data_IF_858989174163
#
_entry.id   IF_858989174163
#
_cell.length_a   1.000
_cell.length_b   1.000
_cell.length_c   1.000
_cell.angle_alpha   90.00
_cell.angle_beta   90.00
_cell.angle_gamma   90.00
#
_symmetry.space_group_name_H-M   'P 1'
#
loop_
_entity.id
_entity.type
_entity.pdbx_description
1 polymer ?
#
# COMPACT_ATOMS: atom_id res chain seq x y z
N UNK A 1 -43.98 -33.44 -13.58
CA UNK A 1 -43.50 -33.64 -14.95
C UNK A 1 -42.04 -33.04 -15.28
N UNK A 2 -41.43 -33.60 -15.89
CA UNK A 2 -40.14 -32.79 -16.55
C UNK A 2 -38.87 -32.44 -16.02
N UNK A 3 -37.94 -33.10 -15.98
CA UNK A 3 -36.61 -32.28 -15.59
C UNK A 3 -36.30 -31.90 -16.49
N UNK A 4 -35.53 -30.85 -16.59
CA UNK A 4 -34.44 -30.05 -17.20
C UNK A 4 -33.43 -31.07 -17.68
N UNK A 5 -33.15 -30.92 -19.46
CA UNK A 5 -31.94 -31.56 -20.41
C UNK A 5 -30.52 -31.10 -19.98
N UNK A 6 -29.62 -31.75 -19.54
CA UNK A 6 -28.39 -31.53 -19.58
C UNK A 6 -27.59 -31.26 -21.13
N UNK A 7 -26.26 -30.44 -20.75
CA UNK A 7 -25.78 -29.87 -22.37
C UNK A 7 -25.00 -30.91 -22.53
N UNK A 8 -25.15 -30.91 -23.82
CA UNK A 8 -23.94 -32.06 -24.99
C UNK A 8 -22.75 -31.45 -25.00
N UNK A 9 -22.11 -32.46 -24.92
CA UNK A 9 -20.53 -32.06 -24.95
C UNK A 9 -20.49 -31.98 -26.61
N UNK A 10 -19.78 -30.49 -26.95
CA UNK A 10 -19.51 -30.48 -28.64
C UNK A 10 -17.70 -31.07 -28.55
N UNK A 11 -16.94 -31.79 -29.32
CA UNK A 11 -15.83 -31.77 -29.63
C UNK A 11 -15.32 -30.88 -30.89
N UNK A 12 -14.28 -30.09 -30.19
CA UNK A 12 -13.64 -29.53 -31.77
C UNK A 12 -12.53 -29.43 -31.08
N UNK A 13 -11.87 -30.31 -32.45
CA UNK A 13 -10.65 -31.06 -32.57
C UNK A 13 -9.88 -29.56 -33.56
N UNK A 14 -8.38 -29.33 -32.09
CA UNK A 14 -7.66 -28.11 -32.31
C UNK A 14 -6.38 -29.08 -33.01
N UNK A 15 -6.11 -28.64 -34.67
CA UNK A 15 -5.03 -29.10 -35.14
C UNK A 15 -3.34 -28.52 -35.02
N UNK A 16 -2.58 -29.35 -34.23
CA UNK A 16 -1.57 -29.17 -33.71
C UNK A 16 -0.57 -28.78 -35.27
N UNK A 17 -0.04 -27.63 -35.37
CA UNK A 17 1.19 -27.28 -36.47
C UNK A 17 2.46 -27.02 -35.78
N UNK A 18 3.36 -28.41 -35.85
CA UNK A 18 4.81 -27.69 -35.02
C UNK A 18 5.44 -27.56 -36.37
N UNK A 19 6.17 -26.83 -36.35
CA UNK A 19 7.49 -26.05 -37.25
C UNK A 19 8.82 -26.48 -36.53
N UNK A 20 9.42 -27.59 -36.93
CA UNK A 20 10.57 -28.35 -36.52
C UNK A 20 11.55 -27.63 -37.66
N UNK A 21 12.26 -26.69 -37.15
CA UNK A 21 13.95 -26.47 -37.63
C UNK A 21 14.87 -26.46 -36.52
N UNK A 22 16.10 -28.00 -37.21
CA UNK A 22 17.18 -28.17 -36.37
C UNK A 22 18.32 -28.03 -37.30
N UNK A 23 19.32 -27.70 -36.66
CA UNK A 23 20.77 -27.76 -37.90
C UNK A 23 21.36 -27.50 -38.69
N UNK A 24 22.33 -26.96 -38.96
CA UNK A 24 24.02 -27.58 -38.97
C UNK A 24 24.86 -26.43 -39.00
N UNK A 25 25.90 -26.69 -38.06
CA UNK A 25 27.27 -26.31 -38.13
C UNK A 25 27.94 -26.64 -39.45
N UNK A 26 29.35 -25.61 -39.32
CA UNK A 26 30.15 -26.41 -38.74
C UNK A 26 31.51 -25.65 -38.37
N UNK A 27 32.26 -26.78 -37.46
CA UNK A 27 33.63 -26.40 -36.75
C UNK A 27 34.90 -25.27 -37.15
N UNK A 28 35.50 -25.09 -36.72
CA UNK A 28 36.88 -25.18 -37.17
C UNK A 28 38.11 -23.89 -36.67
N UNK A 29 39.03 -23.74 -35.41
CA UNK A 29 40.36 -22.95 -35.92
C UNK A 29 40.49 -22.27 -35.92
N UNK A 30 41.31 -21.18 -35.23
CA UNK A 30 42.54 -21.87 -34.13
C UNK A 30 43.40 -20.93 -34.01
N UNK A 31 44.10 -21.05 -32.95
CA UNK A 31 45.20 -19.83 -31.75
C UNK A 31 45.96 -19.60 -32.58
N UNK A 32 46.33 -18.00 -32.38
CA UNK A 32 47.63 -17.76 -32.52
C UNK A 32 48.17 -16.34 -33.01
N UNK A 33 48.49 -15.17 -32.93
CA UNK A 33 49.33 -14.26 -33.13
C UNK A 33 50.44 -13.77 -32.48
N UNK A 34 51.51 -13.99 -31.72
CA UNK A 34 52.45 -13.26 -31.73
C UNK A 34 52.98 -12.19 -31.87
N UNK A 35 53.11 -10.74 -31.91
CA UNK A 35 54.04 -9.85 -32.58
C UNK A 35 54.50 -8.87 -31.37
N UNK A 36 55.59 -9.21 -30.88
CA UNK A 36 56.99 -8.32 -31.44
C UNK A 36 56.88 -6.85 -32.07
N UNK A 37 57.80 -6.11 -31.21
CA UNK A 37 58.71 -5.19 -31.66
C UNK A 37 58.86 -4.47 -30.20
N UNK A 38 60.36 -5.23 -29.88
CA UNK A 38 61.58 -4.13 -29.99
C UNK A 38 61.77 -3.12 -29.41
N UNK A 39 62.12 -3.14 -28.32
CA UNK A 39 62.56 -1.63 -27.39
C UNK A 39 63.05 -0.74 -27.75
N UNK A 40 63.17 0.36 -26.79
CA UNK A 40 64.97 1.24 -26.25
C UNK A 40 64.47 1.10 -25.26
N UNK A 41 66.07 0.75 -24.50
CA UNK A 41 66.52 1.09 -23.44
C UNK A 41 66.70 2.68 -22.44
N UNK A 42 66.42 2.91 -21.85
CA UNK A 42 66.73 3.88 -21.01
C UNK A 42 67.33 3.38 -19.50
N UNK A 43 67.79 3.26 -19.12
CA UNK A 43 68.36 3.03 -17.38
C UNK A 43 68.84 4.38 -16.75
N UNK A 44 68.26 4.78 -15.93
CA UNK A 44 68.74 4.19 -14.86
C UNK A 44 68.38 5.65 -13.48
N UNK A 45 67.90 4.53 -11.92
CA UNK A 45 68.12 4.96 -10.92
C UNK A 45 67.51 6.31 -10.55
N UNK A 46 66.52 5.46 -9.44
CA UNK A 46 65.37 6.02 -8.42
C UNK A 46 65.24 5.20 -7.46
N UNK A 47 65.72 4.93 -6.10
CA UNK A 47 65.85 4.43 -4.76
C UNK A 47 64.33 3.76 -4.33
N UNK A 48 64.50 2.98 -4.27
CA UNK A 48 63.35 2.08 -3.58
C UNK A 48 62.22 1.85 -2.58
N UNK A 49 61.34 2.23 -3.18
CA UNK A 49 60.18 2.33 -2.37
C UNK A 49 59.17 1.12 -2.43
N UNK A 50 59.64 -0.01 -1.87
CA UNK A 50 58.39 -0.94 -1.89
C UNK A 50 57.51 -0.34 -1.03
N UNK A 51 56.52 -0.02 -1.68
CA UNK A 51 55.49 0.46 -0.76
C UNK A 51 54.54 -0.78 -0.93
N UNK A 52 53.91 -1.75 0.00
CA UNK A 52 53.18 -2.72 -0.08
C UNK A 52 52.11 -2.83 -0.62
N UNK A 53 51.40 -2.83 -1.92
CA UNK A 53 50.36 -2.70 -2.35
C UNK A 53 50.05 -4.30 -2.41
N UNK A 54 49.67 -4.36 -1.40
CA UNK A 54 48.71 -5.48 -0.85
C UNK A 54 47.97 -4.70 0.15
N UNK A 55 46.43 -4.60 -0.05
CA UNK A 55 45.32 -4.92 1.11
C UNK A 55 43.78 -4.77 0.50
N UNK A 56 43.72 -3.97 -0.65
CA UNK A 56 42.60 -3.24 -1.19
C UNK A 56 42.04 -3.85 -2.10
N UNK A 57 42.32 -5.02 -2.25
CA UNK A 57 42.04 -6.14 -3.14
C UNK A 57 40.43 -7.37 -1.87
N UNK A 58 41.46 -7.45 -1.08
CA UNK A 58 40.99 -8.46 0.14
C UNK A 58 40.16 -8.13 1.15
N UNK A 59 40.45 -6.72 0.98
CA UNK A 59 39.16 -5.47 2.34
C UNK A 59 37.67 -5.18 1.55
N UNK A 60 38.12 -5.12 0.41
CA UNK A 60 36.69 -4.99 -0.96
C UNK A 60 35.79 -6.16 -0.87
N UNK A 61 36.89 -7.59 -0.95
CA UNK A 61 36.21 -8.87 -1.24
C UNK A 61 35.53 -9.18 0.57
N UNK A 62 36.09 -8.79 1.58
CA UNK A 62 35.56 -9.22 2.94
C UNK A 62 34.46 -8.22 2.79
N UNK A 63 34.00 -7.11 3.19
CA UNK A 63 33.44 -6.04 2.92
C UNK A 63 31.81 -6.43 1.98
N UNK A 64 32.33 -6.85 0.72
CA UNK A 64 31.26 -7.24 -0.02
C UNK A 64 30.69 -8.53 0.73
N UNK A 65 31.60 -9.61 0.95
CA UNK A 65 31.12 -11.09 1.10
C UNK A 65 29.86 -10.77 2.95
N UNK A 66 30.70 -9.76 3.86
CA UNK A 66 29.90 -9.00 4.87
C UNK A 66 28.39 -8.61 4.68
N UNK A 67 28.91 -7.76 3.41
CA UNK A 67 27.40 -7.24 3.22
C UNK A 67 26.14 -8.18 2.62
N UNK A 68 26.76 -9.36 1.55
CA UNK A 68 25.76 -10.36 1.52
C UNK A 68 25.21 -11.23 2.34
N UNK A 69 25.99 -11.25 3.36
CA UNK A 69 25.87 -12.07 4.36
C UNK A 69 24.51 -11.31 5.68
N UNK A 70 24.99 -9.98 5.19
CA UNK A 70 23.72 -9.21 6.06
C UNK A 70 22.77 -8.99 5.41
N UNK A 71 22.29 -9.28 4.01
CA UNK A 71 21.31 -9.55 3.57
C UNK A 71 20.57 -10.25 3.60
N UNK A 72 21.12 -11.64 3.32
CA UNK A 72 20.76 -13.19 3.75
C UNK A 72 20.04 -12.70 5.53
N UNK A 73 20.82 -12.30 6.49
CA UNK A 73 20.64 -12.50 7.86
C UNK A 73 19.45 -11.74 7.70
N UNK A 74 19.10 -10.28 6.99
CA UNK A 74 17.73 -9.55 6.99
C UNK A 74 16.72 -10.26 6.77
N UNK A 75 16.89 -10.81 5.47
CA UNK A 75 15.73 -11.55 4.71
C UNK A 75 15.30 -12.83 5.17
N UNK A 76 15.97 -13.72 6.16
CA UNK A 76 15.70 -14.84 6.91
C UNK A 76 14.55 -14.69 7.02
N UNK A 77 13.25 -15.67 6.63
CA UNK A 77 11.86 -15.69 7.28
C UNK A 77 11.03 -14.70 6.53
N UNK A 78 11.81 -13.57 5.91
CA UNK A 78 10.58 -12.97 4.93
C UNK A 78 9.90 -13.76 3.97
N UNK A 79 8.37 -13.35 3.46
CA UNK A 79 7.67 -13.74 2.44
C UNK A 79 8.14 -13.52 1.25
N UNK A 80 8.85 -12.63 0.38
CA UNK A 80 9.57 -11.61 -0.38
C UNK A 80 10.85 -11.39 -0.75
N UNK A 81 11.43 -13.12 -0.72
CA UNK A 81 13.10 -13.13 -0.64
C UNK A 81 13.76 -12.75 -1.38
N UNK A 82 13.23 -12.36 -2.69
CA UNK A 82 13.65 -12.17 -3.44
C UNK A 82 13.50 -10.49 -3.79
N UNK A 83 12.44 -9.82 -3.27
CA UNK A 83 12.70 -8.44 -3.18
C UNK A 83 12.98 -7.96 -2.08
N UNK A 84 13.05 -8.53 -0.96
CA UNK A 84 14.32 -8.14 0.23
C UNK A 84 15.71 -8.24 -0.08
N UNK A 85 15.77 -9.39 -0.91
CA UNK A 85 17.40 -9.25 -1.02
C UNK A 85 17.88 -8.06 -2.04
N UNK A 86 17.67 -8.17 -3.50
CA UNK A 86 17.54 -7.11 -3.91
C UNK A 86 17.43 -5.69 -3.36
N UNK A 87 16.53 -5.05 -2.62
CA UNK A 87 16.14 -4.70 -1.95
C UNK A 87 17.03 -3.71 -1.35
N UNK A 88 18.20 -4.45 -0.13
CA UNK A 88 19.11 -4.54 0.97
C UNK A 88 20.34 -4.30 0.33
N UNK A 89 20.78 -5.16 -0.90
CA UNK A 89 21.67 -5.02 -1.45
C UNK A 89 22.26 -3.92 -1.92
N UNK A 90 21.26 -2.91 -2.58
CA UNK A 90 21.66 -1.59 -2.51
C UNK A 90 21.91 -0.67 -1.79
N UNK A 91 21.37 -1.08 0.09
CA UNK A 91 21.47 -0.34 0.70
C UNK A 91 23.30 0.16 1.55
N UNK A 92 24.13 1.07 1.41
CA UNK A 92 25.66 1.35 2.05
C UNK A 92 25.56 0.73 3.50
N UNK A 93 26.33 0.25 4.17
CA UNK A 93 26.80 -0.01 4.94
C UNK A 93 25.84 -0.78 5.86
N UNK A 94 25.20 -1.59 5.08
CA UNK A 94 24.09 -2.39 5.74
C UNK A 94 24.27 -3.21 6.73
N UNK A 95 25.59 -3.90 7.01
CA UNK A 95 26.02 -4.64 7.86
C UNK A 95 26.27 -4.11 9.01
N UNK A 96 26.57 -2.58 9.49
CA UNK A 96 26.39 -1.50 10.31
C UNK A 96 25.29 -1.15 11.10
N UNK A 97 24.09 -1.12 10.40
CA UNK A 97 23.20 -0.25 10.32
C UNK A 97 22.26 -0.77 11.31
N UNK A 98 21.21 0.12 12.71
CA UNK A 98 20.55 -0.77 13.35
C UNK A 98 19.43 -0.78 12.66
N UNK A 99 18.44 -2.06 13.14
CA UNK A 99 17.27 -2.38 12.41
C UNK A 99 16.66 -1.75 12.48
N UNK A 100 16.10 -0.95 13.10
CA UNK A 100 15.21 0.34 12.40
C UNK A 100 15.63 1.46 11.56
N UNK A 101 16.68 1.88 11.18
CA UNK A 101 16.89 2.09 10.32
C UNK A 101 17.16 1.12 8.56
N UNK A 102 17.42 -0.25 8.60
CA UNK A 102 17.36 -1.19 8.03
C UNK A 102 15.04 -0.90 7.61
N UNK A 103 14.60 -0.85 8.33
CA UNK A 103 13.68 -0.77 7.96
C UNK A 103 13.10 0.75 7.29
N UNK A 104 13.46 1.62 7.88
CA UNK A 104 13.02 2.96 7.54
C UNK A 104 13.93 2.86 5.75
N UNK A 105 14.56 2.25 6.03
CA UNK A 105 15.18 2.23 4.38
C UNK A 105 14.57 1.53 3.59
N UNK A 106 13.80 0.29 3.69
CA UNK A 106 12.92 -0.24 3.21
C UNK A 106 11.70 0.24 2.99
N UNK A 107 10.90 1.01 3.97
CA UNK A 107 10.06 2.39 4.04
C UNK A 107 10.03 3.12 2.99
N UNK A 108 11.05 3.57 2.71
CA UNK A 108 11.55 4.96 2.30
C UNK A 108 11.76 4.68 0.08
N UNK A 109 12.06 2.94 0.36
CA UNK A 109 12.38 2.36 -0.89
C UNK A 109 10.79 1.89 -1.58
N UNK A 110 10.01 1.56 -0.59
CA UNK A 110 8.55 1.44 -0.66
C UNK A 110 7.78 2.64 -1.12
N UNK A 111 8.07 3.87 -0.11
CA UNK A 111 7.40 4.88 -0.68
C UNK A 111 7.58 5.52 -2.62
N UNK A 112 9.29 5.36 -2.51
CA UNK A 112 9.65 5.58 -3.79
C UNK A 112 8.65 4.43 -5.25
N UNK A 113 8.71 3.65 -4.53
CA UNK A 113 7.80 2.52 -5.75
C UNK A 113 6.55 2.97 -5.52
N UNK A 114 5.64 3.54 -4.85
CA UNK A 114 4.66 3.89 -4.52
C UNK A 114 4.39 4.92 -5.50
N UNK A 115 5.40 5.88 -5.44
CA UNK A 115 5.35 7.39 -6.16
C UNK A 115 5.23 7.08 -7.84
N UNK A 116 6.25 6.13 -8.03
CA UNK A 116 6.28 5.76 -9.70
C UNK A 116 5.12 5.12 -10.06
N UNK A 117 4.32 4.09 -9.10
CA UNK A 117 3.46 2.75 -9.55
C UNK A 117 1.94 4.39 -9.70
N UNK A 118 2.29 5.25 -8.56
CA UNK A 118 1.26 6.52 -9.11
C UNK A 118 1.42 7.42 -10.03
N UNK A 119 2.32 7.75 -10.38
CA UNK A 119 2.55 8.57 -11.59
C UNK A 119 2.48 7.78 -12.99
N UNK A 120 2.42 6.21 -12.84
CA UNK A 120 2.20 5.19 -13.78
C UNK A 120 0.49 5.33 -13.81
N UNK A 121 0.02 5.48 -12.93
CA UNK A 121 -1.96 5.38 -12.84
C UNK A 121 -1.75 6.90 -13.33
N UNK A 122 -1.24 7.32 -13.41
CA UNK A 122 -2.14 9.08 -13.73
C UNK A 122 -1.86 8.87 -14.99
N UNK A 123 -0.94 8.40 -15.43
CA UNK A 123 -0.55 8.66 -16.85
C UNK A 123 -1.06 7.97 -17.95
N UNK A 124 -1.75 6.21 -17.41
CA UNK A 124 -3.17 5.88 -18.16
C UNK A 124 -4.20 7.01 -18.15
N UNK A 125 -4.79 7.77 -17.11
CA UNK A 125 -5.72 8.81 -16.87
C UNK A 125 -5.80 9.54 -17.80
N UNK A 126 -4.53 10.45 -18.28
CA UNK A 126 -4.37 11.16 -19.19
C UNK A 126 -4.07 10.71 -20.39
N UNK A 127 -4.56 9.55 -20.67
CA UNK A 127 -4.57 8.78 -22.21
C UNK A 127 -5.63 9.34 -23.19
N UNK A 128 -5.59 10.47 -24.20
CA UNK A 128 -6.62 11.00 -24.90
C UNK A 128 -8.01 9.93 -25.11
N UNK A 129 -9.28 10.28 -25.62
CA UNK A 129 -10.07 9.63 -25.93
C UNK A 129 -10.03 9.35 -27.30
N UNK A 130 -9.87 7.82 -27.66
CA UNK A 130 -10.21 7.05 -29.02
C UNK A 130 -10.42 5.70 -29.25
N UNK A 131 -9.61 5.66 -30.14
CA UNK A 131 -9.58 4.15 -30.42
C UNK A 131 -8.72 2.81 -29.51
N UNK A 132 -8.24 3.77 -28.53
CA UNK A 132 -7.78 3.27 -27.09
C UNK A 132 -8.31 3.88 -26.28
N UNK A 133 -9.48 4.39 -25.95
CA UNK A 133 -9.65 4.72 -24.23
C UNK A 133 -10.30 4.04 -23.88
N UNK A 134 -10.17 4.47 -22.26
CA UNK A 134 -10.48 4.02 -21.20
C UNK A 134 -12.00 3.83 -20.93
N UNK A 135 -11.89 2.88 -20.93
CA UNK A 135 -13.69 2.45 -20.18
C UNK A 135 -13.86 3.51 -18.56
N UNK A 136 -15.44 3.42 -18.64
CA UNK A 136 -15.62 4.04 -17.01
C UNK A 136 -14.97 3.43 -15.82
N UNK A 137 -15.16 1.89 -16.21
CA UNK A 137 -14.95 1.27 -15.16
C UNK A 137 -13.49 1.68 -14.70
N UNK A 138 -12.56 1.03 -16.21
CA UNK A 138 -11.12 1.22 -15.54
C UNK A 138 -10.74 2.31 -15.16
N UNK A 139 -11.20 3.81 -16.11
CA UNK A 139 -10.65 5.06 -15.31
C UNK A 139 -11.35 5.30 -13.58
N UNK A 140 -12.31 4.80 -13.44
CA UNK A 140 -12.49 5.06 -11.96
C UNK A 140 -11.55 3.89 -11.27
N UNK A 141 -11.69 2.81 -11.55
CA UNK A 141 -10.38 1.77 -10.92
C UNK A 141 -8.74 2.69 -10.72
N UNK A 142 -8.75 2.94 -11.83
CA UNK A 142 -7.26 3.99 -12.05
C UNK A 142 -6.97 5.13 -10.99
N UNK A 143 -8.41 5.99 -11.42
CA UNK A 143 -8.44 6.80 -10.15
C UNK A 143 -8.31 6.45 -8.67
N UNK A 144 -9.05 5.47 -8.51
CA UNK A 144 -9.27 4.44 -7.31
C UNK A 144 -7.63 4.31 -6.39
N UNK A 145 -6.97 3.59 -7.77
CA UNK A 145 -5.81 3.17 -7.42
C UNK A 145 -4.95 4.43 -6.69
N UNK A 146 -4.88 5.92 -7.71
CA UNK A 146 -4.37 7.23 -7.51
C UNK A 146 -4.62 7.14 -5.99
N UNK A 147 -5.79 7.48 -5.26
CA UNK A 147 -6.59 8.13 -4.30
C UNK A 147 -5.56 7.06 -3.34
N UNK A 148 -5.78 5.74 -3.14
CA UNK A 148 -4.88 4.78 -2.22
C UNK A 148 -3.74 4.69 -2.35
N UNK A 149 -3.04 4.90 -3.55
CA UNK A 149 -1.48 4.96 -3.27
C UNK A 149 -1.56 6.39 -2.65
N UNK A 150 -1.74 7.62 -2.72
CA UNK A 150 -2.33 8.65 -2.21
C UNK A 150 -1.88 8.29 -0.65
N UNK A 151 -3.20 7.75 0.17
CA UNK A 151 -3.10 7.42 1.25
C UNK A 151 -1.77 6.32 1.24
N UNK A 152 -1.47 5.76 0.77
CA UNK A 152 -0.49 4.32 1.16
C UNK A 152 0.77 5.72 1.31
N UNK A 153 1.11 6.68 0.56
CA UNK A 153 2.13 7.64 0.87
C UNK A 153 2.13 8.19 2.11
N UNK A 154 1.10 8.74 2.48
CA UNK A 154 0.66 8.86 4.03
C UNK A 154 0.70 8.32 4.93
N UNK A 155 0.90 7.22 4.94
CA UNK A 155 1.11 6.11 5.65
C UNK A 155 2.43 5.53 6.15
N UNK A 156 3.42 5.80 5.30
CA UNK A 156 4.66 5.37 4.66
C UNK A 156 5.49 6.32 5.20
N UNK A 157 5.09 7.59 5.50
CA UNK A 157 5.36 8.91 5.67
C UNK A 157 5.47 9.15 7.60
N UNK A 158 3.83 8.49 8.22
CA UNK A 158 3.70 8.02 9.36
C UNK A 158 4.55 7.05 9.93
N UNK A 159 4.81 6.75 8.90
CA UNK A 159 6.13 5.21 9.62
C UNK A 159 7.39 5.47 9.47
N UNK A 160 7.93 6.32 8.43
CA UNK A 160 9.31 6.94 8.65
C UNK A 160 9.38 7.69 10.16
N UNK A 161 8.17 8.75 10.10
CA UNK A 161 8.27 9.79 11.37
C UNK A 161 8.46 8.97 12.82
N UNK A 162 7.75 7.79 12.75
CA UNK A 162 7.66 6.99 14.00
C UNK A 162 8.25 6.22 14.11
N UNK A 163 9.47 5.58 13.17
CA UNK A 163 10.53 4.81 12.88
C UNK A 163 12.31 5.83 13.19
N UNK A 164 11.70 7.05 12.97
CA UNK A 164 12.82 8.08 13.72
C UNK A 164 12.57 8.76 15.50
N UNK A 165 11.56 8.74 15.37
CA UNK A 165 11.27 9.05 17.01
C UNK A 165 11.71 8.05 17.99
N UNK A 166 12.76 9.13 18.53
CA UNK A 166 13.70 7.68 19.50
C UNK A 166 12.51 8.20 20.86
N UNK A 167 12.14 8.97 21.35
CA UNK A 167 11.75 9.55 22.75
C UNK A 167 10.05 9.33 23.32
N UNK A 168 9.26 8.27 21.70
CA UNK A 168 8.06 7.56 22.53
C UNK A 168 8.63 6.62 22.93
N UNK A 169 7.54 5.78 24.29
CA UNK A 169 7.40 4.31 24.52
C UNK A 169 8.12 3.50 23.18
N UNK A 170 8.99 2.96 22.67
CA UNK A 170 9.01 2.01 21.36
C UNK A 170 8.31 1.23 21.10
N UNK A 171 7.53 0.92 22.16
CA UNK A 171 6.29 -0.05 22.09
C UNK A 171 5.00 0.56 21.33
N UNK A 172 4.38 1.91 21.20
CA UNK A 172 3.87 2.57 21.12
C UNK A 172 3.74 3.21 20.02
N UNK A 173 5.27 3.12 19.16
CA UNK A 173 5.97 3.56 18.07
C UNK A 173 5.57 2.34 17.42
N UNK A 174 6.19 1.40 17.57
CA UNK A 174 5.73 -0.09 16.94
C UNK A 174 4.92 -0.34 16.50
N UNK A 175 3.51 -0.37 17.38
CA UNK A 175 2.37 -0.54 17.18
C UNK A 175 1.42 0.43 16.20
N UNK A 176 1.87 1.57 16.43
CA UNK A 176 1.91 2.52 15.18
C UNK A 176 1.94 2.32 13.85
N UNK A 177 3.62 2.34 13.27
CA UNK A 177 4.04 1.39 12.74
C UNK A 177 3.28 0.18 11.76
N UNK A 178 2.95 -0.56 12.78
CA UNK A 178 2.40 -1.97 11.95
C UNK A 178 0.95 -1.72 11.50
N UNK A 179 0.72 -0.38 12.47
CA UNK A 179 -1.02 -0.33 11.90
C UNK A 179 -1.00 0.28 10.65
N UNK A 180 -0.46 1.56 10.60
CA UNK A 180 0.29 2.15 8.77
C UNK A 180 0.17 1.19 8.40
N UNK A 181 1.54 0.35 7.80
CA UNK A 181 1.81 -0.58 7.30
C UNK A 181 0.77 -1.57 6.99
N UNK A 182 -0.17 -1.66 7.75
CA UNK A 182 -0.95 -2.98 7.51
C UNK A 182 -2.18 -2.04 6.73
N UNK A 183 -2.17 -0.95 6.77
CA UNK A 183 -3.40 -0.40 5.85
C UNK A 183 -2.92 -0.18 4.54
N UNK A 184 -1.62 0.14 4.62
CA UNK A 184 -0.78 0.32 3.02
C UNK A 184 -0.53 -0.85 1.93
N UNK A 185 -0.35 -1.72 2.90
CA UNK A 185 -0.55 -3.40 2.46
C UNK A 185 -2.32 -3.38 1.80
N UNK A 186 -3.31 -3.20 2.42
CA UNK A 186 -4.69 -3.46 2.02
C UNK A 186 -5.00 -2.65 0.94
N UNK A 187 -4.58 -1.31 0.80
CA UNK A 187 -4.84 -0.32 -0.13
C UNK A 187 -4.31 -0.50 -1.27
N UNK A 188 -3.24 -1.58 -1.45
CA UNK A 188 -2.67 -2.29 -2.85
C UNK A 188 -3.41 -3.29 -3.31
N UNK A 189 -3.58 -4.23 -2.69
CA UNK A 189 -5.10 -4.89 -3.17
C UNK A 189 -6.35 -3.80 -3.21
N UNK A 190 -6.89 -4.06 -2.55
CA UNK A 190 -8.09 -2.80 -2.92
C UNK A 190 -7.77 -2.18 -4.34
N UNK A 191 -6.53 -1.56 -4.98
CA UNK A 191 -6.00 -0.86 -5.79
C UNK A 191 -6.23 -2.04 -7.05
N UNK A 192 -6.23 -3.04 -6.67
CA UNK A 192 -6.05 -4.12 -7.88
C UNK A 192 -7.31 -5.14 -8.19
N UNK A 193 -8.07 -4.58 -6.88
CA UNK A 193 -9.83 -5.31 -6.68
C UNK A 193 -10.92 -4.36 -7.51
N UNK A 194 -10.31 -3.25 -7.24
CA UNK A 194 -10.95 -2.46 -8.66
C UNK A 194 -11.13 -2.53 -9.92
N UNK A 195 -9.72 -3.69 -10.36
CA UNK A 195 -10.45 -4.29 -11.83
C UNK A 195 -10.87 -5.56 -11.45
N UNK A 196 -11.74 -6.30 -10.81
CA UNK A 196 -12.49 -7.62 -10.42
C UNK A 196 -13.84 -7.36 -10.48
N UNK A 197 -14.62 -8.40 -11.06
CA UNK A 197 -15.70 -8.76 -11.05
C UNK A 197 -16.35 -9.02 -12.24
N UNK A 198 -17.75 -9.15 -12.38
CA UNK A 198 -18.24 -9.48 -13.92
C UNK A 198 -18.27 -8.17 -14.99
N UNK A 199 -18.15 -6.96 -14.43
CA UNK A 199 -18.25 -5.79 -15.32
C UNK A 199 -16.68 -5.58 -15.69
N UNK A 200 -15.77 -5.95 -14.95
CA UNK A 200 -14.03 -5.86 -15.71
C UNK A 200 -14.08 -6.70 -16.37
N UNK A 201 -13.41 -6.05 -17.75
CA UNK A 201 -12.83 -6.73 -19.22
C UNK A 201 -12.47 -8.38 -18.61
N UNK A 202 -13.08 -9.00 -19.64
CA UNK A 202 -12.22 -10.47 -19.75
C UNK A 202 -11.22 -10.06 -20.44
N UNK A 203 -11.17 -9.29 -21.25
CA UNK A 203 -9.76 -8.63 -21.86
C UNK A 203 -9.01 -7.76 -20.75
N UNK A 204 -8.88 -8.09 -20.15
CA UNK A 204 -7.82 -7.83 -18.48
C UNK A 204 -6.61 -6.60 -19.31
N UNK A 205 -7.20 -5.24 -20.31
CA UNK A 205 -5.82 -3.97 -20.40
C UNK A 205 -5.39 -3.47 -19.92
N UNK A 206 -5.80 -3.47 -18.64
CA UNK A 206 -4.90 -2.44 -17.65
C UNK A 206 -4.16 -3.02 -16.45
N UNK A 207 -4.83 -3.97 -15.89
CA UNK A 207 -4.63 -4.78 -14.39
C UNK A 207 -3.28 -5.55 -14.80
N UNK A 208 -3.14 -6.12 -16.14
CA UNK A 208 -1.52 -6.74 -16.16
C UNK A 208 -0.25 -5.90 -16.19
N UNK A 209 -0.36 -4.46 -16.56
CA UNK A 209 0.68 -3.54 -16.61
C UNK A 209 1.05 -2.81 -15.57
N UNK A 210 -0.53 -2.80 -14.55
CA UNK A 210 -0.49 -2.17 -13.63
C UNK A 210 0.26 -3.28 -12.45
N UNK A 211 0.09 -4.54 -12.27
CA UNK A 211 -0.41 -5.67 -11.39
C UNK A 211 1.03 -5.76 -10.74
N UNK A 212 2.15 -5.58 -11.20
CA UNK A 212 3.32 -6.17 -11.17
C UNK A 212 4.11 -4.74 -10.42
N UNK A 213 4.28 -3.66 -10.60
CA UNK A 213 4.01 -2.47 -9.81
C UNK A 213 3.65 -2.38 -8.59
N UNK A 214 2.29 -2.55 -8.82
CA UNK A 214 1.44 -2.94 -6.99
C UNK A 214 1.75 -3.88 -6.37
N UNK A 215 2.09 -5.43 -6.90
CA UNK A 215 2.36 -6.47 -5.96
C UNK A 215 3.93 -6.14 -5.75
N UNK A 216 4.86 -5.30 -6.20
CA UNK A 216 6.24 -4.56 -5.79
C UNK A 216 6.15 -3.91 -4.69
N UNK A 217 5.00 -3.34 -4.63
CA UNK A 217 4.68 -2.00 -3.66
C UNK A 217 4.28 -3.09 -2.41
N UNK A 218 3.48 -4.15 -2.46
CA UNK A 218 2.92 -5.01 -1.60
C UNK A 218 3.87 -5.89 -0.66
N UNK A 219 4.96 -6.32 -1.52
CA UNK A 219 6.13 -7.60 -1.18
C UNK A 219 7.35 -6.01 -0.62
N UNK A 220 7.35 -4.79 -0.94
CA UNK A 220 8.21 -4.01 0.02
C UNK A 220 7.38 -3.51 1.24
N UNK A 221 6.03 -3.23 1.37
CA UNK A 221 5.53 -3.33 2.58
C UNK A 221 5.56 -4.54 3.37
N UNK A 222 5.04 -5.53 2.66
CA UNK A 222 5.02 -6.99 3.79
C UNK A 222 6.61 -6.80 4.29
N UNK A 223 7.79 -7.07 3.46
CA UNK A 223 8.70 -7.07 3.96
C UNK A 223 8.79 -6.28 5.15
N UNK A 224 8.60 -4.91 4.67
CA UNK A 224 8.55 -3.66 6.20
C UNK A 224 7.79 -4.43 7.65
N UNK A 225 6.60 -5.02 7.02
CA UNK A 225 5.91 -5.31 8.05
C UNK A 225 7.31 -6.71 9.26
N UNK A 226 7.15 -7.33 8.57
CA UNK A 226 7.95 -8.41 8.90
C UNK A 226 9.43 -8.55 9.48
N UNK A 227 10.00 -7.63 9.02
CA UNK A 227 11.23 -7.12 9.90
C UNK A 227 10.64 -5.89 11.11
N UNK A 228 9.38 -5.45 11.14
CA UNK A 228 9.44 -4.76 12.37
C UNK A 228 8.85 -5.96 13.28
N UNK A 229 8.80 -7.03 13.05
CA UNK A 229 8.39 -8.03 14.29
C UNK A 229 9.21 -8.37 14.76
N UNK A 230 11.04 -8.20 14.27
CA UNK A 230 12.16 -8.40 14.98
C UNK A 230 12.72 -7.11 15.95
N UNK A 231 11.65 -5.84 15.98
CA UNK A 231 12.11 -5.00 16.90
C UNK A 231 12.07 -5.72 18.29
N UNK A 232 12.21 -4.90 19.69
CA UNK A 232 11.29 -5.52 20.62
C UNK A 232 9.82 -5.36 21.05
N UNK A 233 8.90 -6.27 20.88
CA UNK A 233 8.00 -6.21 21.59
C UNK A 233 7.33 -6.17 22.82
N UNK A 234 7.10 -5.52 23.47
CA UNK A 234 6.75 -5.94 24.52
C UNK A 234 5.42 -6.88 24.29
N UNK A 235 5.65 -8.63 24.77
CA UNK A 235 4.10 -9.36 25.26
C UNK A 235 3.93 -8.72 26.35
N UNK A 236 2.56 -7.99 26.50
CA UNK A 236 1.65 -7.63 27.39
C UNK A 236 0.81 -8.52 27.73
N UNK A 237 1.88 -9.13 29.24
CA UNK A 237 1.03 -10.53 30.07
C UNK A 237 0.00 -9.64 30.78
N UNK A 238 -1.28 -10.22 30.48
CA UNK A 238 -2.37 -9.43 31.79
C UNK A 238 -2.86 -8.43 30.71
N UNK A 239 -4.29 -8.19 31.60
CA UNK A 239 -5.59 -8.78 31.87
C UNK A 239 -7.17 -8.79 31.45
N UNK A 240 -8.20 -9.76 31.78
CA UNK A 240 -9.33 -10.15 31.26
C UNK A 240 -9.83 -8.57 30.53
N UNK A 241 -9.34 -8.58 29.28
CA UNK A 241 -9.86 -7.63 28.82
C UNK A 241 -10.74 -8.70 27.19
N UNK A 242 -11.81 -8.22 27.04
CA UNK A 242 -12.09 -8.88 25.36
C UNK A 242 -11.76 -8.32 24.72
N UNK A 243 -10.97 -8.93 23.88
CA UNK A 243 -10.57 -8.79 22.78
C UNK A 243 -11.60 -9.06 21.53
N UNK A 244 -12.33 -7.94 21.33
CA UNK A 244 -13.26 -7.90 20.40
C UNK A 244 -12.57 -7.56 19.16
N UNK A 245 -13.10 -8.94 17.55
CA UNK A 245 -12.09 -8.85 17.17
C UNK A 245 -12.78 -7.74 16.03
N UNK A 246 -11.63 -7.02 15.49
CA UNK A 246 -11.82 -5.91 14.79
C UNK A 246 -11.90 -4.70 15.88
N UNK A 247 -11.90 -4.68 17.27
CA UNK A 247 -12.09 -3.73 17.68
C UNK A 247 -11.08 -3.17 18.81
N UNK A 248 -10.36 -4.29 19.08
CA UNK A 248 -9.24 -4.35 19.76
C UNK A 248 -9.60 -4.91 21.35
N UNK A 249 -9.10 -4.12 21.97
CA UNK A 249 -9.47 -4.18 24.02
C UNK A 249 -10.64 -3.42 24.00
N UNK A 250 -11.28 -3.85 24.74
CA UNK A 250 -12.83 -3.59 25.36
C UNK A 250 -12.55 -3.18 26.60
N UNK A 251 -12.46 -2.10 27.04
CA UNK A 251 -12.73 -1.64 28.96
C UNK A 251 -13.84 -0.71 28.91
N UNK A 252 -14.63 -1.13 29.93
CA UNK A 252 -15.83 -0.58 30.60
C UNK A 252 -17.68 -0.59 29.20
N UNK A 253 -17.43 -1.21 28.50
CA UNK A 253 -18.52 -1.87 27.62
C UNK A 253 -17.62 -0.64 25.57
N UNK A 254 -16.58 -0.19 25.88
CA UNK A 254 -15.69 0.46 24.75
C UNK A 254 -14.51 0.00 24.42
N UNK A 255 -14.38 0.04 23.18
CA UNK A 255 -12.69 -0.18 22.62
C UNK A 255 -11.80 0.93 23.00
N UNK A 256 -10.72 0.63 23.98
CA UNK A 256 -9.80 1.36 24.69
C UNK A 256 -9.17 2.70 23.97
N UNK A 257 -9.67 2.78 22.39
CA UNK A 257 -8.71 3.93 22.01
C UNK A 257 -10.39 4.56 22.27
N UNK A 258 -11.32 4.24 21.91
CA UNK A 258 -12.24 5.95 22.17
C UNK A 258 -11.79 6.15 23.56
N UNK A 259 -11.82 7.42 23.65
CA UNK A 259 -11.23 8.45 24.96
C UNK A 259 -12.40 8.63 26.07
N UNK A 260 -12.08 8.78 27.47
CA UNK A 260 -13.00 8.74 28.85
C UNK A 260 -14.19 9.57 28.24
N UNK A 261 -13.71 11.04 27.30
CA UNK A 261 -14.21 11.75 27.15
C UNK A 261 -15.16 11.66 26.26
N UNK A 262 -14.87 10.76 25.01
CA UNK A 262 -15.55 10.58 23.83
C UNK A 262 -17.07 9.43 24.08
N UNK A 263 -15.85 8.45 25.35
CA UNK A 263 -17.29 7.46 26.10
C UNK A 263 -18.68 8.08 26.83
N UNK A 264 -17.99 9.32 27.40
CA UNK A 264 -19.12 9.85 28.50
C UNK A 264 -19.83 10.63 27.50
N UNK A 265 -19.98 11.29 26.17
CA UNK A 265 -20.89 11.55 25.55
C UNK A 265 -21.26 11.08 24.49
N UNK A 266 -21.31 9.48 24.37
CA UNK A 266 -21.53 8.33 23.53
C UNK A 266 -22.90 7.58 25.05
N UNK A 267 -22.47 8.08 26.08
CA UNK A 267 -23.50 7.29 27.22
C UNK A 267 -24.21 8.23 27.25
N UNK A 268 -24.22 9.79 27.10
CA UNK A 268 -25.40 10.50 27.40
C UNK A 268 -26.34 11.09 26.28
N UNK A 269 -27.28 10.23 26.98
CA UNK A 269 -28.63 10.10 26.03
C UNK A 269 -28.90 11.51 25.32
N UNK A 270 -28.61 12.70 26.18
CA UNK A 270 -29.09 13.91 25.97
C UNK A 270 -28.25 15.06 26.60
N UNK A 271 -27.14 14.96 25.87
CA UNK A 271 -26.20 16.15 25.64
C UNK A 271 -27.05 17.00 24.90
N UNK A 272 -27.44 17.82 24.62
CA UNK A 272 -27.44 19.15 23.71
C UNK A 272 -26.01 19.25 23.21
N UNK A 273 -25.43 18.35 21.86
CA UNK A 273 -24.27 18.50 21.41
C UNK A 273 -24.96 19.56 20.32
N UNK A 274 -23.86 20.90 20.47
CA UNK A 274 -24.75 22.20 20.40
C UNK A 274 -23.94 21.43 19.06
N UNK A 275 -24.55 21.34 18.02
CA UNK A 275 -24.11 20.87 16.23
C UNK A 275 -23.53 22.26 15.64
N UNK A 276 -22.04 22.07 15.34
CA UNK A 276 -21.62 23.06 14.13
C UNK A 276 -22.14 23.25 13.01
N UNK A 277 -22.92 21.82 12.57
CA UNK A 277 -23.85 22.25 11.48
C UNK A 277 -25.02 21.34 11.27
N UNK A 278 -25.73 21.71 11.05
CA UNK A 278 -27.22 21.06 10.72
C UNK A 278 -27.78 20.76 9.50
N UNK A 279 -28.02 19.38 9.00
CA UNK A 279 -28.47 18.91 7.90
C UNK A 279 -29.83 18.31 8.06
N UNK A 280 -30.47 18.92 7.10
CA UNK A 280 -31.88 18.87 6.94
C UNK A 280 -32.80 18.83 5.78
N UNK A 281 -33.29 17.96 5.52
CA UNK A 281 -33.98 17.55 3.86
C UNK A 281 -35.37 18.63 3.76
N UNK A 282 -35.82 19.01 5.08
CA UNK A 282 -36.95 20.16 4.36
C UNK A 282 -36.29 21.48 4.50
N UNK A 283 -35.39 22.10 4.72
CA UNK A 283 -34.67 23.24 4.23
C UNK A 283 -33.95 24.07 5.68
N UNK A 284 -34.64 23.10 7.11
CA UNK A 284 -34.52 23.67 8.38
C UNK A 284 -33.07 23.91 8.73
N UNK A 285 -32.64 23.63 8.39
CA UNK A 285 -31.14 23.25 9.07
C UNK A 285 -29.82 24.01 7.67
N UNK A 286 -28.70 24.13 7.82
CA UNK A 286 -27.47 24.62 7.52
C UNK A 286 -27.63 24.33 6.24
N UNK A 287 -27.65 22.90 5.84
CA UNK A 287 -27.42 21.89 4.26
C UNK A 287 -28.53 20.99 4.74
N UNK A 288 -28.87 20.81 2.84
CA UNK A 288 -30.14 19.84 2.94
C UNK A 288 -29.48 18.35 2.50
N UNK A 289 -28.26 18.61 2.22
CA UNK A 289 -27.42 17.31 1.87
C UNK A 289 -26.18 17.01 3.28
N UNK A 290 -25.90 15.64 3.04
CA UNK A 290 -24.82 15.38 3.99
C UNK A 290 -23.65 15.63 3.76
N UNK A 291 -23.51 15.47 1.95
CA UNK A 291 -21.95 15.71 1.34
C UNK A 291 -22.02 17.15 1.83
N UNK A 292 -22.63 18.03 1.62
CA UNK A 292 -22.35 19.49 1.01
C UNK A 292 -21.86 19.78 2.85
N UNK A 293 -22.48 19.27 3.75
CA UNK A 293 -22.18 19.41 5.21
C UNK A 293 -20.66 18.88 5.60
N UNK A 294 -20.00 17.74 5.00
CA UNK A 294 -18.99 17.21 5.19
C UNK A 294 -18.34 18.36 4.41
N UNK A 295 -18.36 18.60 3.42
CA UNK A 295 -17.61 19.65 2.69
C UNK A 295 -17.31 20.87 3.46
N UNK A 296 -18.45 21.56 3.98
CA UNK A 296 -18.31 22.55 4.61
C UNK A 296 -17.60 22.49 6.02
N UNK A 297 -17.39 21.60 6.20
CA UNK A 297 -16.94 20.66 7.55
C UNK A 297 -15.25 21.33 7.55
N UNK A 298 -14.30 22.07 8.11
CA UNK A 298 -12.88 22.99 8.21
C UNK A 298 -11.76 21.43 8.06
N UNK A 299 -10.41 21.66 6.95
CA UNK A 299 -10.06 20.67 7.14
C UNK A 299 -8.95 20.84 7.57
N UNK A 300 -8.38 19.14 8.34
CA UNK A 300 -7.50 18.75 9.70
C UNK A 300 -7.31 19.74 10.79
N UNK A 301 -8.78 19.64 11.23
CA UNK A 301 -9.78 20.08 12.20
C UNK A 301 -8.63 19.64 13.19
N UNK A 302 -7.90 20.24 14.56
CA UNK A 302 -8.02 19.83 15.58
C UNK A 302 -9.04 19.64 16.89
N UNK A 303 -10.01 20.22 16.57
CA UNK A 303 -11.18 20.41 16.92
C UNK A 303 -12.41 19.44 16.57
N UNK A 304 -13.03 18.90 17.55
CA UNK A 304 -13.97 17.80 16.91
C UNK A 304 -15.34 18.73 15.82
N UNK A 305 -15.71 18.34 15.10
CA UNK A 305 -16.83 19.19 14.00
C UNK A 305 -18.21 18.21 14.13
N UNK A 306 -18.85 18.70 14.84
CA UNK A 306 -20.00 17.60 14.68
C UNK A 306 -21.32 18.84 13.78
N UNK A 307 -21.93 17.20 13.20
CA UNK A 307 -22.61 17.26 12.34
C UNK A 307 -23.97 16.47 12.75
N UNK A 308 -24.98 17.20 13.19
CA UNK A 308 -26.21 16.74 13.23
C UNK A 308 -27.11 16.50 12.04
N UNK A 309 -27.78 15.25 11.65
CA UNK A 309 -28.27 15.12 10.60
C UNK A 309 -30.12 14.75 11.05
N UNK A 310 -30.33 15.30 10.84
CA UNK A 310 -32.34 15.44 11.47
C UNK A 310 -32.98 13.81 10.91
N UNK A 311 -33.88 13.33 11.24
CA UNK A 311 -35.07 12.59 10.89
C UNK A 311 -34.88 12.59 9.32
N UNK A 312 -34.77 11.66 8.78
CA UNK A 312 -34.84 11.50 7.11
C UNK A 312 -34.14 10.45 6.32
N UNK A 313 -34.86 10.24 5.05
CA UNK A 313 -34.31 9.57 3.93
C UNK A 313 -32.86 10.23 3.06
N UNK A 314 -31.75 10.04 3.47
CA UNK A 314 -30.80 10.80 2.58
C UNK A 314 -29.57 9.96 1.90
N UNK A 315 -30.55 10.28 0.07
CA UNK A 315 -30.09 9.17 -0.98
C UNK A 315 -28.71 9.76 -1.53
N UNK A 316 -27.29 9.44 -0.81
CA UNK A 316 -26.39 10.02 -1.80
C UNK A 316 -25.24 9.23 -1.36
N UNK A 317 -24.24 9.01 -1.91
CA UNK A 317 -22.87 8.71 -1.80
C UNK A 317 -21.73 9.67 -1.06
N UNK A 318 -21.95 10.19 0.25
CA UNK A 318 -20.96 10.77 1.38
C UNK A 318 -19.53 10.17 0.84
N UNK A 319 -18.93 11.15 0.56
CA UNK A 319 -17.72 11.05 0.71
C UNK A 319 -16.71 11.61 1.67
N UNK A 320 -16.40 11.30 2.75
CA UNK A 320 -14.98 11.61 3.86
C UNK A 320 -13.72 11.64 3.32
N UNK A 321 -13.23 13.00 2.82
CA UNK A 321 -12.09 13.10 2.50
C UNK A 321 -10.80 12.96 3.74
N UNK A 322 -9.64 12.43 3.43
CA UNK A 322 -8.84 12.08 4.54
C UNK A 322 -8.49 13.31 4.96
N UNK A 323 -8.26 14.40 4.85
CA UNK A 323 -8.23 15.80 5.47
C UNK A 323 -9.51 15.83 6.02
N UNK A 324 -10.87 15.67 6.17
CA UNK A 324 -11.49 15.66 7.04
C UNK A 324 -11.46 15.36 8.22
N UNK A 325 -10.96 15.75 8.92
CA UNK A 325 -10.15 15.01 10.20
C UNK A 325 -11.16 15.56 11.22
N UNK A 326 -11.95 14.39 12.79
CA UNK A 326 -12.23 14.86 13.64
C UNK A 326 -13.63 15.63 13.49
N UNK A 327 -14.07 14.53 12.30
CA UNK A 327 -15.84 14.66 12.43
C UNK A 327 -16.40 13.79 13.07
N UNK A 328 -17.55 14.13 13.74
CA UNK A 328 -18.68 13.39 14.08
C UNK A 328 -19.58 13.70 13.43
N UNK A 329 -20.74 12.56 13.09
CA UNK A 329 -22.16 12.61 12.72
C UNK A 329 -22.98 12.37 14.05
N UNK A 330 -23.95 12.67 14.08
CA UNK A 330 -25.05 12.71 14.79
C UNK A 330 -26.58 12.55 14.41
N UNK A 331 -27.17 11.76 14.37
CA UNK A 331 -28.68 11.47 13.73
C UNK A 331 -29.34 11.37 14.95
N UNK A 332 -30.97 11.57 14.51
CA UNK A 332 -32.08 11.64 15.55
C UNK A 332 -32.79 10.18 16.00
N UNK A 333 -31.72 9.39 15.39
CA UNK A 333 -31.90 7.78 15.89
C UNK A 333 -31.78 7.21 15.35
N UNK A 334 -31.60 5.67 15.43
CA UNK A 334 -31.13 4.34 14.81
C UNK A 334 -32.64 4.36 13.73
N UNK A 335 -32.56 4.65 12.72
CA UNK A 335 -33.98 4.02 11.55
C UNK A 335 -34.80 5.57 11.50
N UNK A 336 -34.21 6.42 12.23
CA UNK A 336 -35.09 8.07 11.63
C UNK A 336 -34.16 8.68 11.05
N UNK A 337 -32.83 8.46 10.80
CA UNK A 337 -31.57 9.09 10.14
C UNK A 337 -31.30 7.97 9.31
N UNK A 338 -30.95 7.75 8.50
CA UNK A 338 -30.99 6.95 6.90
C UNK A 338 -30.26 7.35 5.85
N UNK A 339 -28.75 6.93 5.82
CA UNK A 339 -28.12 7.52 4.91
C UNK A 339 -27.82 5.87 4.09
N UNK A 340 -28.58 6.72 2.60
CA UNK A 340 -27.99 5.18 1.69
C UNK A 340 -27.93 5.83 0.25
N UNK A 341 -27.51 4.78 -0.03
CA UNK A 341 -26.64 5.15 -1.84
C UNK A 341 -26.81 3.49 -2.85
N UNK A 342 -27.17 3.71 -3.66
CA UNK A 342 -27.22 2.18 -4.77
C UNK A 342 -25.83 2.11 -5.74
N UNK A 343 -24.91 3.12 -5.40
CA UNK A 343 -23.87 2.13 -6.27
C UNK A 343 -23.31 0.94 -6.09
N UNK A 344 -22.72 0.67 -7.09
CA UNK A 344 -22.73 -1.28 -7.35
C UNK A 344 -21.55 -1.39 -8.15
N UNK A 345 -21.11 -2.48 -7.83
CA UNK A 345 -19.81 -3.34 -8.98
C UNK A 345 -20.86 -3.42 -10.26
N UNK A 346 -21.95 -4.25 -10.30
CA UNK A 346 -23.18 -4.61 -11.59
C UNK A 346 -22.78 -3.04 -12.44
N UNK A 347 -23.47 -2.02 -11.66
CA UNK A 347 -24.23 -0.67 -12.30
C UNK A 347 -22.70 -0.11 -12.91
N UNK A 348 -21.38 -0.93 -13.03
CA UNK A 348 -19.94 -0.50 -13.11
C UNK A 348 -19.39 0.52 -12.61
N UNK A 349 -19.69 0.59 -10.83
CA UNK A 349 -18.79 0.90 -9.93
C UNK A 349 -17.72 0.16 -9.44
N UNK A 350 -17.24 0.67 -9.01
CA UNK A 350 -15.94 -0.30 -7.97
C UNK A 350 -16.00 -0.48 -6.53
N UNK A 351 -15.50 -1.68 -5.77
CA UNK A 351 -15.89 -2.03 -4.26
C UNK A 351 -15.60 -0.80 -3.43
N UNK A 352 -14.57 0.12 -3.78
CA UNK A 352 -14.15 0.83 -3.17
C UNK A 352 -15.20 2.74 -3.21
N UNK A 353 -15.93 2.55 -4.11
CA UNK A 353 -16.83 4.03 -4.62
C UNK A 353 -18.07 3.28 -4.46
N UNK A 354 -18.29 2.35 -3.83
CA UNK A 354 -19.70 1.06 -3.43
C UNK A 354 -20.15 1.48 -2.19
N UNK A 355 -18.96 1.96 -0.93
CA UNK A 355 -19.39 2.23 0.40
C UNK A 355 -20.64 3.63 0.35
N UNK A 356 -21.05 3.27 1.60
CA UNK A 356 -22.01 4.75 1.74
C UNK A 356 -21.59 4.96 3.65
N UNK A 357 -22.34 5.81 4.42
CA UNK A 357 -21.62 6.15 5.46
C UNK A 357 -22.45 5.22 6.76
N UNK A 358 -23.67 5.00 6.10
CA UNK A 358 -24.20 4.04 7.74
C UNK A 358 -26.13 4.36 7.08
N UNK A 359 -26.55 3.58 7.95
CA UNK A 359 -27.74 2.90 7.91
C UNK A 359 -28.56 2.94 9.23
#
# INVERSE_FOLDING_TARGET
MRRPPKPKRAAAAATFLLSLSLLLLPLGFVATHRAFSSGVAAASTSTAKRVLLEDDGHANAAAAAEHAAAVERHCAGMLHRDVCASTLATIPDLAQKPVRDVISAVVARAAAAVRASASNCSAYLRRPAGAGALRVRDRLALSDCVELLGHTLAQLGTAEAELSSGNRSAEESVAGVQTVLSAALTNQYTCLDGFAGPSASEDGRVRPYIQGRIYHVAHLVSNSLAMLRRLPQRRRRGREALELEGYGRVRRGFPSWVSAADRRRLQQQQVVLVPDLVVAKDGSGNFTTVGEAVAAAPNNSEARFVIYIKAGGYFENVEVGSEKTNLMFVGDGMWKTVIKASRNVVDNSTTFRSATLGQ
#
